data_IF_234778224473
#
_entry.id   IF_234778224473
#
_cell.length_a   1.000
_cell.length_b   1.000
_cell.length_c   1.000
_cell.angle_alpha   90.00
_cell.angle_beta   90.00
_cell.angle_gamma   90.00
#
_symmetry.space_group_name_H-M   'P 1'
#
loop_
_entity.id
_entity.type
_entity.pdbx_description
1 polymer ?
#
# COMPACT_ATOMS: atom_id res chain seq x y z
N UNK A 1 -12.74 -10.58 -32.40
CA UNK A 1 -11.90 -9.82 -31.37
C UNK A 1 -13.12 -8.85 -30.69
N UNK A 2 -13.94 -8.25 -29.90
CA UNK A 2 -14.69 -7.11 -29.70
C UNK A 2 -13.61 -5.56 -29.33
N UNK A 3 -14.23 -4.46 -30.25
CA UNK A 3 -13.11 -3.09 -30.63
C UNK A 3 -12.89 -3.40 -28.57
N UNK A 4 -13.73 -3.09 -27.94
CA UNK A 4 -13.16 -2.55 -26.67
C UNK A 4 -11.97 -3.57 -26.10
N UNK A 5 -11.71 -4.87 -25.99
CA UNK A 5 -11.03 -5.82 -25.45
C UNK A 5 -9.37 -5.49 -25.95
N UNK A 6 -9.28 -4.73 -26.86
CA UNK A 6 -8.01 -3.70 -27.41
C UNK A 6 -7.77 -3.06 -26.45
N UNK A 7 -8.60 -2.23 -25.96
CA UNK A 7 -8.22 -1.55 -24.62
C UNK A 7 -8.17 -1.97 -23.24
N UNK A 8 -8.16 -3.16 -23.39
CA UNK A 8 -7.68 -3.81 -21.92
C UNK A 8 -6.45 -3.73 -21.71
N UNK A 9 -6.00 -3.40 -20.30
CA UNK A 9 -4.18 -3.35 -19.86
C UNK A 9 -4.28 -4.71 -19.93
N UNK A 10 -3.12 -5.07 -20.40
CA UNK A 10 -2.32 -6.31 -20.09
C UNK A 10 -1.36 -5.95 -18.97
N UNK A 11 -1.65 -7.01 -17.93
CA UNK A 11 -0.60 -6.42 -16.54
C UNK A 11 -0.34 -7.86 -16.14
N UNK A 12 0.65 -8.53 -15.71
CA UNK A 12 1.17 -9.42 -14.78
C UNK A 12 0.55 -9.34 -13.74
N UNK A 13 -0.82 -9.93 -13.28
CA UNK A 13 -1.12 -9.70 -11.70
C UNK A 13 -0.11 -10.11 -10.88
N UNK A 14 -0.12 -9.63 -8.98
CA UNK A 14 0.93 -9.96 -8.37
C UNK A 14 0.12 -11.26 -7.81
N UNK A 15 1.20 -12.10 -7.91
CA UNK A 15 1.37 -13.45 -7.21
C UNK A 15 1.47 -13.33 -5.09
N UNK A 16 0.59 -13.48 -4.78
CA UNK A 16 0.63 -13.36 -3.32
C UNK A 16 1.48 -14.72 -2.95
N UNK A 17 2.33 -14.60 -1.80
CA UNK A 17 2.96 -15.67 -1.13
C UNK A 17 2.02 -16.87 -0.98
N UNK A 18 2.92 -17.78 -0.83
CA UNK A 18 2.24 -19.44 -0.36
C UNK A 18 1.31 -18.67 1.38
N UNK A 19 -0.04 -19.28 1.44
CA UNK A 19 -0.71 -18.92 2.45
C UNK A 19 -1.10 -20.26 3.08
N UNK A 20 -0.10 -21.43 3.57
CA UNK A 20 -0.53 -23.03 3.84
C UNK A 20 -1.23 -22.88 4.82
N UNK A 21 -2.13 -23.27 5.33
CA UNK A 21 -3.17 -24.05 6.28
C UNK A 21 -2.71 -24.97 7.54
N UNK A 22 -1.47 -25.38 7.51
CA UNK A 22 -0.82 -26.23 8.67
C UNK A 22 -0.51 -25.60 10.41
N UNK A 23 -1.20 -26.25 10.56
CA UNK A 23 -0.83 -26.40 11.80
C UNK A 23 0.44 -25.88 12.66
N UNK A 24 0.61 -25.25 13.85
CA UNK A 24 2.02 -25.45 14.31
C UNK A 24 3.28 -24.47 13.16
N UNK A 25 2.59 -23.94 11.83
CA UNK A 25 3.49 -23.43 11.09
C UNK A 25 4.18 -22.05 11.64
N UNK A 26 5.40 -21.79 11.31
CA UNK A 26 5.65 -20.28 11.40
C UNK A 26 5.88 -19.60 10.16
N UNK A 27 5.35 -18.59 10.38
CA UNK A 27 4.80 -17.86 8.98
C UNK A 27 5.93 -16.71 9.04
N UNK A 28 6.80 -16.75 7.68
CA UNK A 28 7.60 -15.30 7.84
C UNK A 28 7.49 -14.69 6.88
N UNK A 29 6.29 -15.02 6.17
CA UNK A 29 5.80 -14.33 4.69
C UNK A 29 4.86 -13.13 4.64
N UNK A 30 4.95 -12.05 4.03
CA UNK A 30 4.26 -11.32 3.76
C UNK A 30 4.01 -10.07 5.36
N UNK A 31 5.21 -10.19 5.70
CA UNK A 31 5.61 -9.33 6.81
C UNK A 31 4.60 -8.87 8.10
N UNK A 32 3.42 -9.83 8.36
CA UNK A 32 2.62 -9.99 9.47
C UNK A 32 2.97 -9.20 10.50
N UNK A 33 2.60 -8.41 11.55
CA UNK A 33 2.99 -8.18 12.77
C UNK A 33 2.75 -9.24 13.93
N UNK A 34 3.12 -10.04 14.79
CA UNK A 34 3.48 -11.50 15.39
C UNK A 34 2.80 -10.70 16.87
N UNK A 35 2.99 -9.78 16.99
CA UNK A 35 2.44 -9.00 18.06
C UNK A 35 0.61 -8.73 18.28
N UNK A 36 0.12 -8.80 19.01
CA UNK A 36 -1.39 -8.58 19.14
C UNK A 36 -1.71 -6.88 19.18
N UNK A 37 -3.00 -6.16 18.92
CA UNK A 37 -2.93 -4.68 18.41
C UNK A 37 -2.67 -4.33 20.39
N UNK A 38 -2.90 -3.07 20.29
CA UNK A 38 -2.71 -2.80 21.59
C UNK A 38 -4.20 -2.88 22.45
N UNK A 39 -3.80 -2.92 23.97
CA UNK A 39 -4.88 -3.64 24.20
C UNK A 39 -6.24 -2.92 24.74
N UNK A 40 -6.03 -1.16 24.23
CA UNK A 40 -6.99 -0.55 24.39
C UNK A 40 -8.10 -0.48 22.64
N UNK A 41 -7.13 -1.33 21.52
CA UNK A 41 -7.91 -1.40 20.23
C UNK A 41 -9.12 -2.58 20.19
N UNK A 42 -8.93 -3.53 21.80
CA UNK A 42 -10.28 -4.55 21.08
C UNK A 42 -11.55 -3.65 21.83
N UNK A 43 -11.22 -2.71 22.84
CA UNK A 43 -12.12 -1.77 23.73
C UNK A 43 -12.83 -0.68 22.34
N UNK A 44 -12.25 -0.32 21.97
CA UNK A 44 -12.55 0.71 20.68
C UNK A 44 -13.32 0.44 19.48
N UNK A 45 -12.47 -0.78 19.21
CA UNK A 45 -13.90 -1.84 18.23
C UNK A 45 -15.29 -2.07 18.93
N UNK A 46 -15.07 -2.39 19.79
CA UNK A 46 -16.54 -2.86 20.76
C UNK A 46 -17.46 -1.71 20.88
N UNK A 47 -16.34 -0.81 21.61
CA UNK A 47 -17.09 1.00 21.23
C UNK A 47 -18.19 1.61 19.76
N UNK A 48 -17.86 0.77 18.98
CA UNK A 48 -18.09 1.75 17.51
C UNK A 48 -19.84 1.44 17.69
N UNK A 49 -20.17 2.60 17.33
CA UNK A 49 -21.91 2.63 17.20
C UNK A 49 -22.24 2.54 15.61
N UNK A 50 -22.72 1.09 15.77
CA UNK A 50 -23.17 0.45 14.60
C UNK A 50 -23.76 1.30 13.76
N UNK A 51 -24.70 1.59 14.38
CA UNK A 51 -26.14 2.78 13.36
C UNK A 51 -25.06 3.77 13.24
N UNK A 52 -24.07 4.22 13.04
CA UNK A 52 -23.32 5.27 12.27
C UNK A 52 -22.88 4.71 11.04
N UNK A 53 -22.30 3.23 11.25
CA UNK A 53 -21.39 2.57 9.66
C UNK A 53 -22.36 2.83 8.28
N UNK A 54 -23.95 3.11 8.90
CA UNK A 54 -24.73 3.74 7.33
C UNK A 54 -24.92 5.38 6.77
N UNK A 55 -24.41 5.84 7.70
CA UNK A 55 -23.60 7.51 7.57
C UNK A 55 -22.13 7.32 6.50
N UNK A 56 -21.92 8.72 5.89
CA UNK A 56 -20.64 8.74 5.30
C UNK A 56 -20.13 9.06 6.01
N UNK A 57 -18.96 8.54 6.15
CA UNK A 57 -17.05 8.92 7.01
C UNK A 57 -16.94 10.16 6.64
N UNK A 58 -15.78 10.76 8.08
CA UNK A 58 -15.90 11.77 7.66
C UNK A 58 -14.27 11.99 6.53
N UNK A 59 -14.52 12.89 5.18
CA UNK A 59 -13.82 12.47 4.04
C UNK A 59 -12.65 12.95 4.19
N UNK A 60 -11.62 13.46 5.41
CA UNK A 60 -10.66 13.92 5.46
C UNK A 60 -10.26 12.75 6.99
N UNK A 61 -10.66 12.37 7.46
CA UNK A 61 -10.59 11.68 7.97
C UNK A 61 -9.88 12.43 9.87
N UNK A 62 -10.38 13.41 10.01
CA UNK A 62 -9.42 14.70 10.35
C UNK A 62 -8.81 13.94 12.00
N UNK A 63 -9.50 13.22 12.78
CA UNK A 63 -8.89 12.96 13.88
C UNK A 63 -7.73 11.56 14.16
N UNK A 64 -7.65 10.92 12.49
CA UNK A 64 -6.57 10.23 12.55
C UNK A 64 -5.20 10.57 11.76
N UNK A 65 -5.72 11.57 11.13
CA UNK A 65 -4.70 12.36 10.63
C UNK A 65 -4.00 13.19 11.62
N UNK A 66 -4.85 13.74 12.48
CA UNK A 66 -4.44 14.57 13.90
C UNK A 66 -3.24 13.63 14.81
N UNK A 67 -3.79 12.26 14.97
CA UNK A 67 -3.11 11.50 15.91
C UNK A 67 -1.74 10.94 15.48
N UNK A 68 -1.71 10.66 14.11
CA UNK A 68 -0.71 10.48 13.38
C UNK A 68 0.50 11.94 13.05
N UNK A 69 -0.41 12.83 12.83
CA UNK A 69 0.83 14.07 13.27
C UNK A 69 1.94 14.12 13.93
N UNK A 70 0.52 14.34 15.30
CA UNK A 70 1.06 14.30 16.79
C UNK A 70 1.89 13.37 16.98
N UNK A 71 1.93 12.47 16.22
CA UNK A 71 2.95 10.86 16.81
C UNK A 71 4.06 11.25 16.20
N UNK A 72 4.52 11.62 15.32
CA UNK A 72 5.61 11.64 13.76
C UNK A 72 5.74 13.23 14.40
N UNK A 73 4.83 13.92 15.26
CA UNK A 73 5.67 15.55 14.70
C UNK A 73 5.73 16.15 13.74
N UNK A 74 4.83 16.41 12.74
CA UNK A 74 4.84 16.89 11.61
C UNK A 74 3.11 17.35 11.56
N UNK A 75 3.35 18.24 11.09
CA UNK A 75 1.86 19.17 10.50
C UNK A 75 1.15 18.09 9.57
N UNK A 76 -0.39 18.63 9.85
CA UNK A 76 -1.89 17.48 9.63
C UNK A 76 -1.62 17.86 7.75
N UNK A 77 -1.25 18.74 7.34
CA UNK A 77 -0.68 18.78 5.72
C UNK A 77 0.41 17.79 5.39
N UNK A 78 0.69 17.73 6.26
CA UNK A 78 2.06 16.33 5.89
C UNK A 78 1.86 14.98 5.67
N UNK A 79 0.28 14.81 6.02
CA UNK A 79 -0.07 13.20 6.58
C UNK A 79 -1.17 13.20 5.16
N UNK A 80 -0.98 12.21 5.04
CA UNK A 80 -2.07 11.30 3.55
C UNK A 80 -2.02 10.03 4.38
N UNK A 81 -3.36 9.40 4.62
CA UNK A 81 -4.05 8.16 4.58
C UNK A 81 -4.51 7.47 3.82
N UNK A 82 -5.08 6.27 3.61
CA UNK A 82 -5.57 5.46 2.40
C UNK A 82 -5.91 3.75 2.95
N UNK A 83 -6.65 3.53 2.23
CA UNK A 83 -7.12 1.78 2.98
C UNK A 83 -5.61 1.11 2.74
N UNK A 84 -5.22 1.07 3.61
CA UNK A 84 -3.58 0.53 3.34
C UNK A 84 -2.72 1.36 2.18
N UNK A 85 -1.74 0.47 2.68
CA UNK A 85 -0.23 0.89 1.68
C UNK A 85 -0.17 0.91 0.31
N UNK A 86 -1.16 -0.30 -0.31
CA UNK A 86 -1.35 -0.35 -1.43
C UNK A 86 -2.20 0.73 -2.46
N UNK A 87 -3.51 1.17 -1.66
CA UNK A 87 -3.89 2.06 -1.61
C UNK A 87 -3.15 3.35 -2.04
N UNK A 88 -2.11 3.78 -0.93
CA UNK A 88 -2.06 4.81 -0.92
C UNK A 88 -0.71 4.89 -2.01
N UNK A 89 0.30 4.16 -2.40
CA UNK A 89 1.28 3.60 -3.13
C UNK A 89 0.18 4.21 -4.79
N UNK A 90 -0.90 3.52 -5.16
CA UNK A 90 -1.59 3.76 -6.10
C UNK A 90 -1.95 5.32 -6.17
N UNK A 91 -2.30 5.99 -5.33
CA UNK A 91 -2.59 7.30 -5.41
C UNK A 91 -1.11 7.87 -5.60
N UNK A 92 0.49 7.75 -5.34
CA UNK A 92 1.54 8.32 -5.38
C UNK A 92 1.76 8.18 -6.79
N UNK A 93 1.59 7.23 -7.35
CA UNK A 93 1.88 6.89 -8.94
C UNK A 93 1.18 7.39 -9.70
N UNK A 94 -0.22 7.75 -9.41
CA UNK A 94 -1.19 8.36 -10.13
C UNK A 94 -1.33 10.12 -10.29
N UNK A 95 -0.39 10.23 -9.20
CA UNK A 95 -0.56 11.83 -8.37
C UNK A 95 1.06 12.17 -9.27
N UNK A 96 2.29 11.69 -9.02
CA UNK A 96 3.56 12.08 -9.06
C UNK A 96 4.42 11.76 -10.24
N UNK A 97 4.21 10.54 -10.85
CA UNK A 97 4.52 9.75 -11.76
C UNK A 97 4.37 9.76 -13.19
N UNK A 98 4.03 11.00 -13.92
CA UNK A 98 3.34 11.60 -14.42
C UNK A 98 4.25 11.88 -16.12
N UNK A 99 5.60 11.57 -15.50
CA UNK A 99 6.48 12.29 -16.35
C UNK A 99 7.27 11.23 -17.49
N UNK A 100 7.97 11.93 -18.46
CA UNK A 100 8.18 11.21 -19.56
C UNK A 100 9.66 9.97 -18.88
N UNK A 101 10.44 10.73 -18.05
CA UNK A 101 11.55 10.24 -17.45
C UNK A 101 10.98 8.82 -16.84
N UNK A 102 11.90 7.97 -16.69
CA UNK A 102 11.71 6.83 -15.91
C UNK A 102 11.92 7.16 -13.87
N UNK A 103 10.31 6.50 -13.49
CA UNK A 103 11.16 6.14 -12.55
C UNK A 103 12.07 4.87 -11.70
N UNK A 104 12.53 5.08 -10.62
CA UNK A 104 13.48 4.04 -10.46
C UNK A 104 13.37 3.68 -8.78
N UNK A 105 13.52 2.05 -8.56
CA UNK A 105 13.43 1.87 -8.13
C UNK A 105 14.39 0.36 -7.76
N UNK A 106 14.83 -0.46 -6.61
CA UNK A 106 15.82 -1.26 -6.78
C UNK A 106 14.88 -2.88 -7.35
N UNK A 107 15.82 -3.83 -7.84
CA UNK A 107 15.53 -4.61 -8.92
C UNK A 107 15.11 -5.83 -7.58
N UNK A 108 15.65 -5.57 -6.32
CA UNK A 108 15.03 -6.77 -5.28
C UNK A 108 14.16 -5.73 -4.48
N UNK A 109 12.74 -5.76 -4.64
CA UNK A 109 11.48 -4.68 -3.73
C UNK A 109 10.55 -4.92 -3.78
N UNK A 110 9.69 -4.03 -3.55
CA UNK A 110 7.90 -4.73 -3.67
C UNK A 110 7.54 -4.81 -4.59
N UNK A 111 6.88 -5.71 -4.85
CA UNK A 111 6.53 -6.12 -6.58
C UNK A 111 5.21 -5.64 -6.18
N UNK A 112 4.29 -5.37 -5.97
CA UNK A 112 3.47 -3.84 -6.90
C UNK A 112 4.34 -2.52 -7.16
N UNK A 113 5.37 -2.25 -7.16
CA UNK A 113 5.89 -1.17 -7.91
C UNK A 113 6.09 -1.14 -9.69
N UNK A 114 6.05 -2.54 -10.20
CA UNK A 114 6.45 -2.85 -11.17
C UNK A 114 4.45 -3.01 -11.44
N UNK A 115 3.87 -3.74 -10.90
CA UNK A 115 2.34 -3.85 -11.15
C UNK A 115 1.68 -2.02 -11.31
N UNK A 116 1.97 -1.19 -10.60
CA UNK A 116 1.85 -0.15 -10.49
C UNK A 116 2.06 0.60 -12.00
N UNK A 117 3.43 0.55 -11.81
CA UNK A 117 3.95 1.09 -12.89
C UNK A 117 3.85 0.59 -14.14
N UNK A 118 3.25 -0.21 -14.61
CA UNK A 118 3.24 -1.03 -15.84
C UNK A 118 1.66 -0.90 -16.34
N UNK A 119 0.66 -1.36 -15.29
CA UNK A 119 -0.76 -0.26 -15.04
C UNK A 119 -1.09 0.95 -15.50
N UNK A 120 -0.25 1.82 -14.98
CA UNK A 120 -0.32 3.19 -15.29
C UNK A 120 0.32 3.41 -16.81
N UNK A 121 1.06 2.65 -17.13
CA UNK A 121 2.08 3.60 -18.34
C UNK A 121 3.36 3.96 -18.04
N UNK A 122 4.19 3.72 -16.79
CA UNK A 122 4.58 4.91 -16.41
C UNK A 122 6.23 4.37 -17.06
N UNK A 123 7.12 4.98 -17.56
CA UNK A 123 8.45 4.45 -17.50
C UNK A 123 9.28 3.71 -16.15
N UNK A 124 9.81 3.23 -16.03
CA UNK A 124 10.56 2.44 -14.94
C UNK A 124 11.72 2.28 -15.44
N UNK A 125 12.88 1.84 -14.47
CA UNK A 125 13.70 1.46 -14.28
C UNK A 125 14.24 0.42 -12.91
N UNK A 126 14.61 -0.62 -13.21
CA UNK A 126 15.30 -1.28 -12.27
C UNK A 126 16.80 -1.09 -11.83
N UNK A 127 17.11 -0.91 -10.97
CA UNK A 127 18.53 -0.27 -10.41
C UNK A 127 19.29 -1.61 -9.41
N UNK A 128 20.21 -2.43 -9.86
CA UNK A 128 20.37 -3.72 -8.99
C UNK A 128 21.09 -3.09 -7.76
N UNK A 129 20.72 -3.82 -6.84
CA UNK A 129 21.44 -3.80 -5.67
C UNK A 129 22.78 -3.79 -5.34
N UNK A 130 23.50 -3.77 -4.90
CA UNK A 130 25.32 -3.66 -4.23
C UNK A 130 25.30 -5.60 -4.00
N UNK A 131 26.74 -6.43 -3.45
CA UNK A 131 26.20 -7.49 -2.95
C UNK A 131 25.91 -7.66 -1.39
N UNK A 132 26.05 -5.87 -0.84
CA UNK A 132 25.45 -5.83 0.52
C UNK A 132 24.31 -5.30 0.91
N UNK A 133 23.07 -5.82 -0.44
CA UNK A 133 21.64 -5.38 -0.48
C UNK A 133 21.56 -3.59 -0.59
N UNK A 134 22.42 -2.78 -0.63
CA UNK A 134 22.30 -1.57 -0.33
C UNK A 134 22.19 -0.46 -1.75
N UNK A 135 21.25 0.51 -1.77
CA UNK A 135 21.06 1.61 -2.97
C UNK A 135 22.67 1.84 -3.53
N UNK A 136 23.14 1.86 -4.85
CA UNK A 136 24.13 2.56 -4.93
C UNK A 136 24.03 3.84 -5.23
#
# INVERSE_FOLDING_TARGET
MKNWENNIRKVVPYVPGEQPKKEHMIKLNTNENPYPPAPGVAKAVADVDIDRLRLYPDPVVADLVQGIADFYKVENNQVFVGVGSDDVLAMIFMTFFNAKEPILFPDITYSFYDVWAEMLRIPYERIPLDDESKIR
#
